data_IF_604360153796
#
_entry.id   IF_604360153796
#
_cell.length_a   1.000
_cell.length_b   1.000
_cell.length_c   1.000
_cell.angle_alpha   90.00
_cell.angle_beta   90.00
_cell.angle_gamma   90.00
#
_symmetry.space_group_name_H-M   'P 1'
#
loop_
_entity.id
_entity.type
_entity.pdbx_description
1 polymer ?
#
# COMPACT_ATOMS: atom_id res chain seq x y z
N UNK A 1 -12.00 -14.12 10.43
CA UNK A 1 -13.66 -13.87 10.32
C UNK A 1 -13.75 -13.86 8.71
N UNK A 2 -15.02 -14.23 7.96
CA UNK A 2 -15.24 -13.86 6.72
C UNK A 2 -15.26 -11.50 6.35
N UNK A 3 -14.69 -11.67 5.70
CA UNK A 3 -14.21 -10.51 5.19
C UNK A 3 -15.56 -11.25 3.74
N UNK A 4 -15.89 -10.42 2.53
CA UNK A 4 -17.22 -10.41 1.38
C UNK A 4 -18.47 -10.17 2.10
N UNK A 5 -18.75 -9.61 2.43
CA UNK A 5 -20.19 -8.56 2.35
C UNK A 5 -20.17 -6.91 2.33
N UNK A 6 -20.17 -6.35 1.16
CA UNK A 6 -20.35 -4.91 0.85
C UNK A 6 -21.03 -4.41 1.82
N UNK A 7 -21.71 -4.95 3.20
CA UNK A 7 -22.37 -3.99 4.11
C UNK A 7 -22.01 -2.76 4.61
N UNK A 8 -22.79 -1.84 4.22
CA UNK A 8 -22.11 -0.25 4.58
C UNK A 8 -20.86 0.06 4.11
N UNK A 9 -20.16 -0.56 3.48
CA UNK A 9 -19.55 0.22 2.31
C UNK A 9 -19.14 0.84 1.48
N UNK A 10 -20.08 1.75 1.31
CA UNK A 10 -20.53 2.79 0.45
C UNK A 10 -20.00 3.95 -0.19
N UNK A 11 -19.17 3.76 -0.68
CA UNK A 11 -18.18 5.21 -1.00
C UNK A 11 -18.67 6.40 -1.04
N UNK A 12 -19.99 6.79 -1.70
CA UNK A 12 -20.74 8.27 -1.63
C UNK A 12 -20.70 8.65 0.07
N UNK A 13 -21.41 7.40 0.68
CA UNK A 13 -21.60 8.00 1.85
C UNK A 13 -20.44 8.29 2.62
N UNK A 14 -19.38 7.10 2.94
CA UNK A 14 -18.58 6.99 3.84
C UNK A 14 -17.62 8.40 3.33
N UNK A 15 -17.30 9.05 2.47
CA UNK A 15 -16.22 9.63 1.87
C UNK A 15 -17.73 10.93 2.10
N UNK A 16 -18.53 11.11 1.98
CA UNK A 16 -19.19 12.67 2.69
C UNK A 16 -18.86 12.33 3.82
N UNK A 17 -19.36 11.31 4.83
CA UNK A 17 -19.40 11.34 6.29
C UNK A 17 -18.14 11.75 6.78
N UNK A 18 -16.60 11.25 6.09
CA UNK A 18 -15.63 11.44 6.47
C UNK A 18 -15.24 12.91 6.25
N UNK A 19 -15.36 13.38 5.09
CA UNK A 19 -15.43 14.47 4.66
C UNK A 19 -15.82 15.55 5.76
N UNK A 20 -17.13 15.66 6.45
CA UNK A 20 -17.65 16.33 7.10
C UNK A 20 -17.03 16.12 8.43
N UNK A 21 -16.85 15.22 9.09
CA UNK A 21 -16.05 14.56 9.96
C UNK A 21 -14.29 15.22 10.18
N UNK A 22 -13.67 14.96 9.20
CA UNK A 22 -12.44 15.60 9.11
C UNK A 22 -12.20 17.08 9.37
N UNK A 23 -13.48 17.97 8.56
CA UNK A 23 -13.52 19.35 8.52
C UNK A 23 -13.97 19.55 9.76
N UNK A 24 -14.44 19.03 10.43
CA UNK A 24 -15.58 19.75 12.23
C UNK A 24 -14.32 19.57 13.04
N UNK A 25 -12.87 18.84 12.46
CA UNK A 25 -11.50 18.65 13.39
C UNK A 25 -10.09 19.54 13.03
N UNK A 26 -10.29 20.10 11.67
CA UNK A 26 -9.32 20.77 10.90
C UNK A 26 -9.09 22.05 11.08
N UNK A 27 -8.50 23.01 11.73
CA UNK A 27 -8.20 24.03 12.26
C UNK A 27 -8.56 25.23 11.04
N UNK A 28 -9.11 25.75 11.30
CA UNK A 28 -9.67 26.55 10.40
C UNK A 28 -8.81 28.15 9.68
N UNK A 29 -7.31 27.86 9.83
CA UNK A 29 -6.51 28.78 9.42
C UNK A 29 -5.33 27.77 9.00
N UNK A 30 -4.59 27.91 7.89
CA UNK A 30 -3.50 27.09 7.07
C UNK A 30 -1.98 27.17 8.13
N UNK A 31 -1.94 28.32 8.80
CA UNK A 31 -0.95 28.69 9.63
C UNK A 31 -1.17 27.61 11.17
N UNK A 32 -1.79 26.96 11.49
CA UNK A 32 -2.00 26.50 12.50
C UNK A 32 -1.38 25.26 12.81
N UNK A 33 -0.34 24.80 13.31
CA UNK A 33 0.56 23.75 13.21
C UNK A 33 -0.18 22.61 13.46
N UNK A 34 -1.68 22.12 13.50
CA UNK A 34 -2.70 20.87 13.26
C UNK A 34 -3.55 21.43 12.34
N UNK A 35 -3.26 22.32 10.99
CA UNK A 35 -4.19 22.11 9.93
C UNK A 35 -3.69 21.02 9.19
N UNK A 36 -4.39 20.69 8.14
CA UNK A 36 -4.07 19.98 7.13
C UNK A 36 -4.80 20.32 5.61
N UNK A 37 -4.01 20.15 4.61
CA UNK A 37 -4.55 20.30 3.46
C UNK A 37 -4.91 18.92 3.11
N UNK A 38 -5.08 17.55 3.53
CA UNK A 38 -6.02 16.82 2.65
C UNK A 38 -5.97 15.47 4.05
N UNK A 39 -7.37 15.34 3.98
CA UNK A 39 -7.36 14.24 5.32
C UNK A 39 -7.84 12.58 4.54
N UNK A 40 -6.70 11.59 4.78
CA UNK A 40 -6.81 10.24 4.65
C UNK A 40 -7.14 9.28 5.16
N UNK A 41 -8.73 8.73 4.69
CA UNK A 41 -9.27 7.21 5.63
C UNK A 41 -8.94 6.02 5.20
N UNK A 42 -8.23 4.95 5.80
CA UNK A 42 -8.13 4.00 5.42
C UNK A 42 -9.10 2.90 6.41
N UNK A 43 -9.99 2.17 5.59
CA UNK A 43 -11.14 1.75 5.83
C UNK A 43 -10.85 0.21 5.75
N UNK A 44 -11.48 -0.35 6.55
CA UNK A 44 -11.69 -1.91 6.55
C UNK A 44 -12.54 -2.63 5.88
N UNK A 45 -13.70 -1.89 5.25
CA UNK A 45 -15.22 -2.31 4.75
C UNK A 45 -14.97 -1.90 3.27
N UNK A 46 -15.15 -3.36 2.56
CA UNK A 46 -15.35 -4.12 1.42
C UNK A 46 -16.42 -2.90 -0.01
N UNK A 47 -15.42 -1.90 -0.47
CA UNK A 47 -16.06 -0.91 -0.70
C UNK A 47 -17.04 -0.42 -2.06
N UNK A 48 -17.98 -0.24 -2.41
CA UNK A 48 -18.89 -0.16 -3.62
C UNK A 48 -19.65 0.93 -3.75
N UNK A 49 -19.97 1.24 -5.28
CA UNK A 49 -20.95 2.33 -5.42
C UNK A 49 -21.64 1.57 -6.70
N UNK A 50 -23.11 1.61 -6.24
CA UNK A 50 -24.23 1.90 -6.92
C UNK A 50 -24.38 -0.40 -7.42
N UNK A 51 -23.62 -0.44 -8.15
CA UNK A 51 -23.44 -2.39 -8.53
C UNK A 51 -21.97 -2.43 -9.01
N UNK A 52 -21.16 -1.67 -8.85
CA UNK A 52 -19.72 -2.07 -8.96
C UNK A 52 -19.29 -2.30 -7.67
N UNK A 53 -17.98 -3.38 -7.61
CA UNK A 53 -17.63 -4.31 -6.51
C UNK A 53 -16.33 -3.79 -6.37
N UNK A 54 -15.71 -3.17 -7.02
CA UNK A 54 -14.26 -3.21 -7.49
C UNK A 54 -13.79 -2.05 -7.08
N UNK A 55 -13.76 -1.15 -6.04
CA UNK A 55 -13.47 0.03 -5.90
C UNK A 55 -12.65 -0.19 -4.89
N UNK A 56 -11.43 -0.10 -5.11
CA UNK A 56 -10.19 0.07 -4.04
C UNK A 56 -10.55 1.43 -3.22
N UNK A 57 -10.69 2.45 -3.64
CA UNK A 57 -10.33 4.06 -2.82
C UNK A 57 -11.77 4.57 -3.70
N UNK A 58 -11.70 6.20 -3.30
CA UNK A 58 -12.69 7.06 -3.96
C UNK A 58 -12.24 8.36 -3.58
N UNK A 59 -12.49 9.33 -3.99
CA UNK A 59 -12.03 11.01 -4.38
C UNK A 59 -12.32 11.86 -4.79
N UNK A 60 -12.98 13.41 -4.54
CA UNK A 60 -13.65 14.12 -5.86
C UNK A 60 -12.71 14.74 -5.83
N UNK A 61 -12.22 14.73 -7.46
CA UNK A 61 -11.81 15.27 -8.14
C UNK A 61 -11.47 16.90 -8.25
N UNK A 62 -10.09 17.40 -7.85
CA UNK A 62 -9.98 18.92 -7.49
C UNK A 62 -10.70 19.16 -6.33
N UNK A 63 -10.48 18.50 -5.63
CA UNK A 63 -11.06 18.69 -3.56
C UNK A 63 -9.68 18.92 -2.81
N UNK A 64 -8.42 19.40 -3.76
CA UNK A 64 -7.29 19.78 -2.95
C UNK A 64 -7.68 21.18 -2.38
N UNK A 65 -7.20 21.90 -1.02
CA UNK A 65 -7.43 22.84 -0.31
C UNK A 65 -8.95 23.41 -0.59
N UNK A 66 -10.34 22.77 -0.46
CA UNK A 66 -11.48 22.41 -0.56
C UNK A 66 -12.00 21.98 1.12
N UNK A 67 -12.57 22.71 2.01
CA UNK A 67 -13.10 22.24 3.27
C UNK A 67 -13.85 20.73 3.34
N UNK A 68 -14.61 20.73 2.50
CA UNK A 68 -15.53 19.60 1.97
C UNK A 68 -14.98 18.61 1.16
N UNK A 69 -14.13 18.79 0.79
CA UNK A 69 -13.91 17.55 -0.37
C UNK A 69 -12.14 17.72 -0.48
N UNK A 70 -11.12 18.01 0.25
CA UNK A 70 -10.37 17.51 0.61
C UNK A 70 -9.50 16.25 1.27
N UNK A 71 -10.49 15.01 0.82
CA UNK A 71 -10.47 14.04 1.52
C UNK A 71 -10.42 13.16 0.41
N UNK A 72 -10.07 11.37 1.13
CA UNK A 72 -9.80 10.14 0.56
C UNK A 72 -10.26 9.30 1.16
N UNK A 73 -10.95 8.21 0.79
CA UNK A 73 -10.87 7.04 1.46
C UNK A 73 -10.32 5.94 0.41
N UNK A 74 -9.39 5.03 0.94
CA UNK A 74 -9.17 3.86 0.56
C UNK A 74 -9.13 2.32 1.33
N UNK A 75 -9.49 1.68 0.41
CA UNK A 75 -9.44 -0.01 1.62
C UNK A 75 -7.81 0.22 2.26
N UNK A 76 -7.27 -0.18 3.20
CA UNK A 76 -6.63 -0.62 4.04
C UNK A 76 -6.57 -2.06 4.09
N UNK A 77 -5.89 -2.48 3.19
CA UNK A 77 -5.90 -4.04 2.95
C UNK A 77 -4.38 -4.64 3.09
N UNK A 78 -3.13 -3.87 2.27
CA UNK A 78 -1.93 -3.91 1.61
C UNK A 78 -1.04 -3.30 1.25
N UNK A 79 0.01 -3.53 1.36
CA UNK A 79 0.94 -2.57 0.48
C UNK A 79 0.80 -1.95 -0.92
N UNK A 80 -0.42 -2.77 -1.78
CA UNK A 80 -1.12 -2.19 -2.99
C UNK A 80 -2.06 -0.72 -2.97
N UNK A 81 -2.30 -0.71 -1.58
CA UNK A 81 -3.33 0.24 -0.86
C UNK A 81 -2.54 1.38 -1.35
N UNK A 82 -1.24 1.85 -0.99
CA UNK A 82 -0.56 2.51 -1.53
C UNK A 82 -0.77 3.45 -2.77
N UNK A 83 -0.37 2.61 -3.70
CA UNK A 83 -1.21 2.93 -5.18
C UNK A 83 -2.39 3.89 -5.67
N UNK A 84 -3.70 3.46 -4.65
CA UNK A 84 -4.51 3.77 -4.97
C UNK A 84 -4.68 4.67 -4.17
N UNK A 85 -4.40 4.97 -2.84
CA UNK A 85 -3.94 6.38 -1.83
C UNK A 85 -3.46 7.48 -3.01
N UNK A 86 -2.31 7.25 -3.56
CA UNK A 86 -1.63 8.04 -4.91
C UNK A 86 -2.94 8.12 -5.97
N UNK A 87 -3.82 7.49 -5.96
CA UNK A 87 -4.04 7.68 -7.70
C UNK A 87 -5.11 8.33 -7.06
N UNK A 88 -5.85 8.57 -6.04
CA UNK A 88 -6.97 9.38 -4.82
C UNK A 88 -6.52 10.72 -4.73
N UNK A 89 -5.16 10.70 -4.30
CA UNK A 89 -4.86 11.93 -4.27
C UNK A 89 -4.32 12.67 -5.43
N UNK A 90 -4.06 12.02 -7.02
CA UNK A 90 -3.90 12.46 -7.86
C UNK A 90 -5.22 12.99 -8.63
N UNK A 91 -6.67 11.96 -8.16
CA UNK A 91 -7.73 13.29 -7.97
C UNK A 91 -8.04 14.42 -7.52
N UNK A 92 -7.75 13.89 -6.17
CA UNK A 92 -7.83 15.24 -5.00
C UNK A 92 -6.68 16.56 -5.67
N UNK A 93 -5.58 16.33 -6.79
CA UNK A 93 -4.78 16.97 -7.35
C UNK A 93 -5.32 17.49 -8.89
N UNK A 94 -6.36 16.90 -8.95
CA UNK A 94 -7.15 17.16 -10.35
C UNK A 94 -6.93 16.83 -11.76
N UNK A 95 -6.26 15.77 -11.13
CA UNK A 95 -5.94 14.54 -12.13
C UNK A 95 -7.66 13.64 -12.91
N UNK A 96 -7.61 13.47 -13.77
CA UNK A 96 -8.49 12.85 -14.50
C UNK A 96 -8.00 10.97 -14.48
N UNK A 97 -8.61 9.74 -15.12
CA UNK A 97 -7.96 8.71 -15.82
C UNK A 97 -7.47 9.03 -17.16
N UNK A 98 -6.30 8.37 -17.11
CA UNK A 98 -5.75 7.88 -17.97
C UNK A 98 -7.02 6.99 -19.10
N UNK A 99 -6.80 7.28 -20.71
CA UNK A 99 -7.88 6.85 -21.14
C UNK A 99 -9.23 7.81 -20.89
N UNK A 100 -9.59 8.09 -20.02
CA UNK A 100 -10.45 9.61 -19.72
C UNK A 100 -9.90 10.88 -20.70
N UNK A 101 -8.40 11.12 -21.11
CA UNK A 101 -8.02 11.74 -21.20
C UNK A 101 -7.15 11.44 -22.86
N UNK A 102 -5.84 11.77 -22.94
CA UNK A 102 -5.35 11.68 -24.58
C UNK A 102 -4.25 10.47 -24.02
N UNK A 103 -4.22 10.22 -22.71
CA UNK A 103 -2.98 8.96 -22.41
C UNK A 103 -3.92 7.54 -22.72
N UNK A 104 -2.72 6.96 -22.50
CA UNK A 104 -3.22 5.46 -22.49
C UNK A 104 -3.67 4.60 -21.53
N UNK A 105 -4.94 4.37 -21.51
CA UNK A 105 -5.99 3.67 -20.67
C UNK A 105 -5.31 2.60 -19.47
N UNK A 106 -4.47 1.60 -19.89
CA UNK A 106 -3.58 1.17 -19.54
C UNK A 106 -2.29 1.39 -18.49
N UNK A 107 -1.39 1.84 -19.41
CA UNK A 107 -0.68 3.18 -18.37
C UNK A 107 -1.06 3.56 -17.18
N UNK A 108 0.05 3.34 -16.41
CA UNK A 108 0.13 4.70 -15.05
C UNK A 108 -0.51 4.47 -14.43
N UNK A 109 -0.50 5.43 -13.19
CA UNK A 109 -1.28 5.52 -11.93
C UNK A 109 -2.95 6.16 -11.90
N UNK A 110 -2.89 6.65 -12.81
CA UNK A 110 -4.07 7.13 -13.22
C UNK A 110 -4.80 6.38 -14.26
N UNK A 111 -4.43 5.40 -14.28
CA UNK A 111 -5.37 4.31 -15.29
C UNK A 111 -6.40 3.58 -14.24
N UNK A 112 -8.06 4.00 -14.61
CA UNK A 112 -8.75 2.92 -13.93
C UNK A 112 -9.05 1.53 -13.52
N UNK A 113 -7.52 0.59 -13.66
CA UNK A 113 -7.38 -0.38 -12.83
C UNK A 113 -6.36 -0.51 -11.96
N UNK A 114 -6.12 -0.92 -10.73
CA UNK A 114 -4.70 -1.36 -10.32
C UNK A 114 -4.17 -2.43 -11.29
N UNK A 115 -2.48 -2.58 -11.34
CA UNK A 115 -2.07 -3.59 -11.81
C UNK A 115 -0.51 -3.64 -12.04
N UNK A 116 0.23 -4.55 -12.70
CA UNK A 116 1.56 -4.29 -12.27
C UNK A 116 2.38 -2.91 -13.98
N UNK A 117 3.63 -2.68 -13.49
CA UNK A 117 3.67 -1.55 -13.94
C UNK A 117 3.13 -0.15 -13.63
N UNK A 118 2.57 0.08 -13.42
CA UNK A 118 1.67 1.60 -12.90
C UNK A 118 2.39 2.33 -11.88
N UNK A 119 3.50 2.35 -12.13
CA UNK A 119 4.10 2.88 -10.80
C UNK A 119 4.87 4.15 -11.22
N UNK A 120 3.86 4.37 -12.18
CA UNK A 120 4.96 6.55 -12.76
C UNK A 120 3.23 7.26 -13.47
N UNK A 121 3.71 8.82 -13.33
CA UNK A 121 2.57 9.39 -14.16
C UNK A 121 2.73 9.39 -15.43
N UNK A 122 1.16 9.62 -16.29
CA UNK A 122 1.26 9.81 -17.83
C UNK A 122 1.53 11.22 -17.64
N UNK A 123 2.38 11.84 -18.84
CA UNK A 123 2.19 13.00 -19.35
C UNK A 123 0.94 13.59 -19.27
N UNK A 124 -0.18 12.88 -19.49
CA UNK A 124 -1.59 14.06 -19.18
C UNK A 124 -1.99 14.07 -17.26
N UNK A 125 -1.42 12.96 -16.75
CA UNK A 125 -1.90 13.07 -15.38
C UNK A 125 -0.94 14.97 -14.52
N UNK A 126 0.66 14.62 -15.23
CA UNK A 126 1.56 15.77 -14.70
C UNK A 126 0.66 16.68 -15.13
N UNK A 127 0.68 16.71 -16.83
CA UNK A 127 -0.52 18.25 -17.11
C UNK A 127 -1.00 18.76 -16.44
N UNK A 128 -2.30 17.83 -15.97
CA UNK A 128 -3.93 17.99 -15.16
C UNK A 128 -3.72 18.62 -13.79
N UNK A 129 -2.38 18.02 -13.21
CA UNK A 129 -2.10 18.75 -11.76
C UNK A 129 -1.24 19.82 -11.66
N UNK A 130 -0.76 19.95 -12.70
CA UNK A 130 -0.04 21.39 -12.99
C UNK A 130 -0.84 22.45 -13.42
N UNK A 131 -2.16 22.72 -14.26
CA UNK A 131 -3.15 23.28 -14.85
C UNK A 131 -3.64 23.40 -13.42
N UNK A 132 -3.65 22.36 -12.35
CA UNK A 132 -4.85 22.78 -11.43
C UNK A 132 -4.11 23.34 -10.11
N UNK A 133 -2.66 22.89 -10.05
CA UNK A 133 -2.10 23.19 -8.70
C UNK A 133 -1.69 25.38 -9.42
N UNK A 134 -1.79 25.83 -10.84
CA UNK A 134 -0.99 26.76 -11.04
C UNK A 134 -2.96 27.53 -11.19
N UNK A 135 -4.25 27.06 -10.71
CA UNK A 135 -5.29 27.22 -10.60
C UNK A 135 -5.65 27.86 -9.05
N UNK A 136 -4.80 27.43 -8.19
CA UNK A 136 -5.15 27.64 -6.84
C UNK A 136 -4.95 29.27 -6.68
N UNK A 137 -5.11 29.29 -5.58
CA UNK A 137 -4.93 30.97 -5.36
C UNK A 137 -5.61 32.41 -6.30
N UNK A 138 -6.08 31.49 -7.42
CA UNK A 138 -6.34 32.55 -8.70
C UNK A 138 -8.28 32.74 -8.02
N UNK A 139 -8.28 34.36 -8.53
CA UNK A 139 -9.69 35.17 -8.61
C UNK A 139 -10.75 33.63 -8.68
N UNK A 140 -12.04 33.26 -7.81
CA UNK A 140 -12.83 32.38 -8.27
C UNK A 140 -12.24 30.66 -8.13
N UNK A 141 -11.05 30.56 -7.14
CA UNK A 141 -10.47 29.45 -6.96
C UNK A 141 -10.37 29.00 -5.73
N UNK A 142 -10.22 28.16 -5.27
CA UNK A 142 -10.13 28.15 -3.28
C UNK A 142 -8.53 29.12 -3.33
N UNK A 143 -8.05 29.08 -1.97
CA UNK A 143 -6.63 29.52 -1.46
C UNK A 143 -5.56 28.25 -2.05
N UNK A 144 -4.32 28.45 -2.29
CA UNK A 144 -3.30 27.43 -2.39
C UNK A 144 -2.76 27.08 -0.96
N UNK A 145 -3.41 26.01 -0.41
CA UNK A 145 -2.63 25.41 0.98
C UNK A 145 -1.32 25.07 0.46
N UNK A 146 -1.01 24.76 -0.37
CA UNK A 146 0.36 23.59 -1.07
C UNK A 146 1.85 24.69 -0.91
N UNK A 147 1.57 26.04 -0.23
CA UNK A 147 2.74 27.01 -0.42
C UNK A 147 3.26 27.73 0.98
N UNK A 148 2.95 26.55 1.63
CA UNK A 148 3.81 27.33 3.16
C UNK A 148 4.93 25.62 3.09
N UNK A 149 5.53 25.61 4.36
CA UNK A 149 6.14 23.99 4.86
C UNK A 149 5.72 23.97 5.54
N UNK A 150 5.63 22.21 5.91
CA UNK A 150 4.80 21.43 6.51
C UNK A 150 5.97 22.10 8.38
N UNK A 151 5.52 22.48 9.35
CA UNK A 151 5.56 22.29 10.84
C UNK A 151 6.36 21.45 11.17
N UNK A 152 7.73 21.80 11.85
CA UNK A 152 8.12 20.46 11.78
C UNK A 152 8.30 19.70 12.81
N UNK A 153 7.95 18.32 12.26
CA UNK A 153 7.40 17.39 13.51
C UNK A 153 8.44 16.36 13.14
N UNK A 154 8.36 16.01 14.69
CA UNK A 154 9.80 14.87 15.24
C UNK A 154 8.92 13.66 14.66
N UNK A 155 8.27 13.44 13.97
CA UNK A 155 8.38 11.87 13.28
C UNK A 155 9.09 12.57 12.07
N UNK A 156 10.52 11.90 12.04
CA UNK A 156 10.92 11.99 11.15
C UNK A 156 10.59 10.17 10.12
N UNK A 157 10.55 10.24 9.12
CA UNK A 157 10.43 9.69 8.21
C UNK A 157 11.36 8.72 7.83
N UNK A 158 11.48 7.65 8.10
CA UNK A 158 11.85 6.74 8.09
C UNK A 158 12.52 6.27 6.53
N UNK A 159 13.86 6.99 6.43
CA UNK A 159 14.50 7.19 5.02
C UNK A 159 14.65 5.42 4.83
N UNK A 160 14.00 4.63 5.47
CA UNK A 160 14.40 2.70 5.11
C UNK A 160 13.38 2.36 4.09
N UNK A 161 13.73 1.94 3.13
CA UNK A 161 12.84 1.20 2.23
C UNK A 161 12.04 0.30 2.74
N UNK A 162 10.52 0.47 2.71
CA UNK A 162 9.57 -0.75 3.41
C UNK A 162 10.05 -1.55 3.46
N UNK A 163 10.58 -2.68 1.86
CA UNK A 163 10.95 -4.25 2.47
C UNK A 163 12.64 -4.42 3.24
N UNK A 164 12.91 -3.21 3.70
CA UNK A 164 13.64 -3.70 4.68
C UNK A 164 13.16 -3.57 6.06
N UNK A 165 11.72 -2.94 6.49
CA UNK A 165 11.46 -3.05 7.51
C UNK A 165 10.48 -4.34 7.47
N UNK A 166 10.03 -4.62 6.40
CA UNK A 166 8.69 -5.67 6.17
C UNK A 166 9.44 -6.97 5.15
N UNK A 167 9.95 -8.33 5.93
CA UNK A 167 9.75 -9.29 5.43
C UNK A 167 8.96 -9.67 4.01
N UNK A 168 9.21 -10.08 3.09
CA UNK A 168 8.54 -11.17 1.97
C UNK A 168 7.47 -11.75 2.88
N UNK A 169 7.96 -12.54 3.52
CA UNK A 169 6.84 -13.52 4.88
C UNK A 169 5.66 -12.48 5.53
N UNK A 170 6.40 -11.04 6.08
CA UNK A 170 5.30 -10.06 6.38
C UNK A 170 4.44 -9.57 5.45
N UNK A 171 4.81 -9.26 4.35
CA UNK A 171 4.46 -8.58 3.46
C UNK A 171 3.12 -9.94 2.73
N UNK A 172 3.13 -10.87 2.46
CA UNK A 172 2.26 -12.40 2.05
C UNK A 172 1.29 -12.23 3.32
N UNK A 173 1.90 -12.30 4.72
CA UNK A 173 1.18 -12.61 5.45
C UNK A 173 -0.16 -11.25 5.90
N UNK A 174 0.50 -9.62 5.38
CA UNK A 174 -0.37 -8.81 5.26
C UNK A 174 -1.79 -8.77 4.18
N UNK A 175 -1.28 -9.52 3.00
CA UNK A 175 -1.85 -9.32 1.92
C UNK A 175 -2.88 -10.88 1.78
N UNK A 176 -2.48 -11.77 2.51
CA UNK A 176 -3.25 -12.88 2.51
C UNK A 176 -3.96 -13.29 3.22
N UNK A 177 -3.01 -13.11 5.24
CA UNK A 177 -3.35 -13.49 6.08
C UNK A 177 -2.22 -14.76 6.50
N UNK A 178 -2.76 -14.72 7.95
CA UNK A 178 -1.50 -15.20 9.21
C UNK A 178 -0.87 -16.36 8.82
N UNK A 179 -1.32 -17.18 7.73
CA UNK A 179 -0.98 -18.98 7.33
C UNK A 179 0.17 -18.90 6.16
N UNK A 180 -0.12 -17.20 5.61
CA UNK A 180 0.87 -17.52 4.30
C UNK A 180 2.11 -16.99 4.47
N UNK A 181 3.17 -17.96 3.70
CA UNK A 181 4.42 -17.45 3.87
C UNK A 181 4.77 -17.63 2.62
N UNK A 182 6.20 -16.80 1.51
CA UNK A 182 6.99 -17.22 1.03
C UNK A 182 7.55 -18.25 0.47
N UNK A 183 7.22 -19.27 -0.17
CA UNK A 183 7.65 -19.99 -0.77
C UNK A 183 8.32 -20.16 -2.26
N UNK A 184 9.49 -20.68 -2.37
CA UNK A 184 9.66 -20.82 -3.77
C UNK A 184 9.96 -22.45 -3.99
N UNK A 185 10.06 -22.69 -5.41
CA UNK A 185 10.15 -23.98 -5.75
C UNK A 185 11.21 -24.77 -6.06
N UNK A 186 11.62 -25.56 -6.12
CA UNK A 186 13.52 -26.14 -5.97
C UNK A 186 13.78 -25.99 -7.33
N UNK A 187 15.17 -25.58 -7.81
CA UNK A 187 15.38 -24.81 -8.69
C UNK A 187 14.87 -23.21 -8.97
N UNK A 188 13.85 -22.48 -8.66
CA UNK A 188 13.22 -21.35 -8.77
C UNK A 188 13.71 -20.35 -8.40
N UNK A 189 14.87 -19.41 -8.84
CA UNK A 189 15.49 -18.27 -8.28
C UNK A 189 14.49 -17.06 -8.15
N UNK A 190 14.57 -16.00 -7.40
CA UNK A 190 13.93 -15.07 -6.82
C UNK A 190 14.31 -13.92 -8.38
N UNK A 191 13.13 -13.47 -8.94
CA UNK A 191 13.39 -12.78 -10.45
C UNK A 191 12.08 -12.21 -10.69
N UNK A 192 11.73 -11.17 -11.46
CA UNK A 192 10.90 -10.42 -12.08
C UNK A 192 8.94 -10.87 -12.31
N UNK A 193 9.03 -12.05 -12.42
CA UNK A 193 7.73 -12.36 -12.60
C UNK A 193 7.12 -13.42 -11.45
N UNK A 194 7.00 -14.73 -10.47
CA UNK A 194 6.69 -15.62 -10.47
C UNK A 194 7.38 -16.14 -9.13
N UNK A 195 6.50 -16.98 -7.74
CA UNK A 195 5.75 -17.34 -7.43
C UNK A 195 5.15 -17.54 -6.05
N UNK A 196 3.60 -17.95 -5.39
CA UNK A 196 3.20 -18.39 -4.04
C UNK A 196 2.98 -18.89 -4.65
N UNK A 197 2.41 -20.15 -3.55
CA UNK A 197 1.82 -21.48 -3.25
C UNK A 197 1.45 -21.68 -1.65
N UNK A 198 0.06 -21.80 -1.32
CA UNK A 198 -0.59 -23.16 -1.01
C UNK A 198 -1.49 -23.12 -1.49
N UNK A 199 -1.94 -24.71 -1.67
CA UNK A 199 -3.28 -25.20 -2.45
C UNK A 199 -3.96 -24.25 -3.75
N UNK A 200 -4.24 -23.44 -4.36
CA UNK A 200 -4.91 -23.06 -5.17
C UNK A 200 -4.27 -21.71 -5.81
N UNK A 201 -3.23 -21.65 -6.39
CA UNK A 201 -2.69 -20.66 -7.27
C UNK A 201 -2.34 -18.86 -6.86
N UNK A 202 -2.53 -18.69 -5.77
CA UNK A 202 -1.96 -17.23 -5.84
C UNK A 202 -0.66 -16.82 -6.41
N UNK A 203 -1.02 -15.63 -7.13
CA UNK A 203 0.22 -15.02 -7.91
C UNK A 203 0.59 -13.54 -7.31
N UNK A 204 1.58 -13.67 -5.88
CA UNK A 204 1.87 -11.88 -6.08
C UNK A 204 2.78 -11.58 -7.05
N UNK A 205 2.71 -10.38 -7.10
CA UNK A 205 3.53 -9.57 -8.08
C UNK A 205 4.28 -8.64 -7.40
N UNK A 206 5.42 -8.43 -7.94
CA UNK A 206 6.85 -7.79 -7.20
C UNK A 206 6.29 -6.25 -6.88
N UNK A 207 5.21 -5.94 -7.93
CA UNK A 207 4.89 -4.16 -8.10
C UNK A 207 3.92 -3.89 -6.85
N UNK A 208 3.32 -4.94 -5.95
CA UNK A 208 2.78 -4.68 -4.97
C UNK A 208 3.97 -4.49 -3.15
N UNK A 209 4.98 -5.59 -4.22
CA UNK A 209 6.01 -5.62 -2.82
C UNK A 209 6.69 -4.27 -2.35
N UNK A 210 7.08 -3.62 -1.24
CA UNK A 210 7.99 -3.04 -0.95
C UNK A 210 9.65 -3.45 -1.38
N UNK A 211 10.16 -2.11 -1.22
CA UNK A 211 11.35 -2.22 -1.70
C UNK A 211 12.13 -3.18 -1.06
N UNK A 212 12.28 -4.53 -0.95
CA UNK A 212 13.08 -5.93 -0.30
C UNK A 212 13.99 -6.53 -0.71
N UNK A 213 14.88 -7.06 -0.39
CA UNK A 213 15.96 -7.84 -0.45
C UNK A 213 15.66 -9.05 -1.20
N UNK A 214 16.44 -9.25 -2.76
CA UNK A 214 15.98 -10.77 -3.34
C UNK A 214 16.37 -11.72 -3.31
N UNK A 215 17.59 -11.45 -3.27
CA UNK A 215 19.43 -11.95 -3.24
C UNK A 215 20.41 -11.07 -2.83
N UNK A 216 21.32 -11.23 -2.71
CA UNK A 216 22.87 -10.78 -2.44
C UNK A 216 22.79 -9.35 -3.48
N UNK A 217 22.68 -7.84 -2.65
CA UNK A 217 22.52 -7.02 -3.28
C UNK A 217 22.06 -6.65 -5.07
N UNK A 218 20.38 -7.64 -4.72
CA UNK A 218 19.37 -7.59 -5.50
C UNK A 218 18.06 -7.09 -4.58
N UNK A 219 17.45 -6.23 -5.72
CA UNK A 219 16.50 -5.40 -4.69
C UNK A 219 14.98 -5.53 -5.87
N UNK A 220 13.48 -5.54 -5.15
CA UNK A 220 12.74 -5.10 -5.67
C UNK A 220 12.68 -3.81 -6.11
N UNK A 221 12.46 -2.69 -7.18
CA UNK A 221 12.19 -1.72 -7.65
C UNK A 221 11.51 -1.23 -8.56
N UNK A 222 10.49 -0.62 -8.13
CA UNK A 222 9.44 -0.38 -9.17
C UNK A 222 8.91 -1.63 -10.01
N UNK A 223 8.88 -2.56 -8.84
CA UNK A 223 8.59 -3.83 -9.37
C UNK A 223 9.67 -4.93 -9.80
N UNK A 224 10.67 -4.59 -10.11
CA UNK A 224 11.24 -5.03 -11.23
C UNK A 224 12.78 -5.28 -9.90
N UNK A 225 13.32 -6.80 -9.60
CA UNK A 225 14.63 -7.25 -9.39
C UNK A 225 15.99 -6.15 -10.18
N UNK A 226 15.99 -5.41 -9.34
CA UNK A 226 17.57 -4.01 -9.87
C UNK A 226 18.89 -4.55 -8.99
N UNK A 227 19.78 -4.60 -9.71
CA UNK A 227 21.28 -4.37 -8.65
C UNK A 227 21.45 -3.33 -7.77
N UNK A 228 21.51 -3.78 -6.34
CA UNK A 228 21.78 -2.75 -5.01
C UNK A 228 22.81 -1.51 -5.66
N UNK A 229 23.25 -0.59 -5.38
CA UNK A 229 24.14 0.24 -5.35
C UNK A 229 24.55 0.18 -3.71
N UNK A 230 25.80 -0.13 -4.06
CA UNK A 230 26.28 0.02 -1.95
C UNK A 230 26.51 1.11 -1.48
N UNK A 231 26.06 2.23 -1.66
CA UNK A 231 26.43 3.65 -1.45
C UNK A 231 24.88 4.29 -1.16
N UNK A 232 24.08 3.59 -1.49
CA UNK A 232 22.79 4.01 -0.89
C UNK A 232 22.27 3.46 0.00
N UNK A 233 23.12 2.57 1.03
CA UNK A 233 22.08 2.05 1.93
C UNK A 233 23.13 1.87 3.20
N UNK A 234 22.11 2.53 4.31
CA UNK A 234 22.72 1.91 5.65
C UNK A 234 22.82 0.49 6.35
N UNK A 235 24.01 -0.28 5.96
CA UNK A 235 23.87 -1.42 6.86
C UNK A 235 22.96 -1.50 8.00
N UNK A 236 22.23 -2.52 7.92
CA UNK A 236 21.45 -2.87 9.39
C UNK A 236 21.46 -4.00 9.98
N UNK A 237 21.91 -4.41 10.99
CA UNK A 237 22.51 -5.73 11.09
C UNK A 237 21.21 -6.48 11.70
N UNK A 238 20.38 -7.40 11.20
CA UNK A 238 19.37 -7.94 11.00
C UNK A 238 19.53 -8.97 12.58
N UNK A 239 18.15 -8.78 13.41
CA UNK A 239 18.33 -8.73 14.50
C UNK A 239 17.07 -10.35 14.87
N UNK A 240 16.38 -10.97 15.44
CA UNK A 240 16.19 -12.61 15.91
C UNK A 240 14.52 -12.51 16.00
N UNK A 241 13.73 -12.82 15.54
CA UNK A 241 12.49 -12.93 15.82
C UNK A 241 12.49 -13.62 17.35
N UNK A 242 10.87 -13.40 17.75
CA UNK A 242 10.89 -14.25 18.43
C UNK A 242 10.85 -15.90 18.33
N UNK A 243 11.11 -16.84 19.21
CA UNK A 243 10.89 -18.22 18.68
C UNK A 243 9.87 -18.88 18.70
N UNK A 244 9.12 -19.44 17.98
CA UNK A 244 8.21 -19.93 17.37
C UNK A 244 8.05 -21.42 17.40
N UNK A 245 7.41 -22.35 18.72
CA UNK A 245 7.85 -23.45 18.98
C UNK A 245 6.87 -24.38 17.93
N UNK A 246 5.65 -23.69 17.17
CA UNK A 246 5.27 -24.34 15.76
C UNK A 246 5.59 -23.93 14.09
N UNK A 247 5.82 -24.00 13.54
CA UNK A 247 6.42 -23.28 12.37
C UNK A 247 5.32 -22.51 12.05
N UNK A 248 5.31 -20.83 12.72
CA UNK A 248 4.06 -19.95 12.33
C UNK A 248 2.80 -20.27 13.00
N UNK A 249 2.36 -19.25 13.54
CA UNK A 249 1.11 -19.23 14.29
C UNK A 249 0.41 -20.90 14.99
N UNK A 250 -0.31 -20.17 16.30
CA UNK A 250 -0.83 -21.37 16.82
C UNK A 250 -2.09 -22.07 16.06
N UNK A 251 -2.80 -21.20 15.47
CA UNK A 251 -4.08 -21.50 14.29
C UNK A 251 -3.81 -22.16 13.05
N UNK A 252 -2.37 -22.09 12.74
CA UNK A 252 -2.18 -22.59 11.08
C UNK A 252 -1.38 -23.78 11.69
N UNK A 253 -2.21 -24.78 11.37
CA UNK A 253 -1.68 -26.26 11.60
C UNK A 253 -0.58 -26.59 10.58
N UNK A 254 0.53 -26.30 10.21
CA UNK A 254 1.35 -27.45 9.78
C UNK A 254 1.32 -28.97 10.81
N UNK A 255 0.20 -30.11 9.93
CA UNK A 255 0.22 -31.55 10.73
C UNK A 255 1.41 -31.98 11.07
N UNK A 256 1.38 -32.10 12.20
CA UNK A 256 2.60 -32.94 12.83
C UNK A 256 3.11 -34.12 12.14
N UNK A 257 3.76 -34.34 11.06
CA UNK A 257 4.27 -35.22 10.28
C UNK A 257 3.96 -36.37 11.12
N UNK A 258 3.36 -37.64 11.08
CA UNK A 258 2.98 -38.53 12.03
C UNK A 258 4.27 -39.75 11.66
N UNK A 259 5.52 -39.30 12.50
CA UNK A 259 6.55 -40.05 12.17
C UNK A 259 6.60 -41.37 13.22
N UNK A 260 5.27 -42.54 13.11
CA UNK A 260 4.81 -43.74 13.75
C UNK A 260 5.52 -44.58 13.59
N UNK A 261 7.00 -44.28 14.26
CA UNK A 261 8.40 -45.92 14.44
C UNK A 261 8.15 -45.57 15.72
N UNK A 262 8.03 -46.91 16.44
CA UNK A 262 7.70 -46.90 17.81
C UNK A 262 8.88 -47.03 18.52
N UNK A 263 9.35 -45.87 19.15
CA UNK A 263 10.32 -46.00 20.24
C UNK A 263 11.72 -44.61 20.47
N UNK A 264 11.07 -43.91 19.50
CA UNK A 264 12.26 -42.55 19.49
C UNK A 264 11.60 -41.45 20.19
N UNK A 265 13.23 -40.66 20.38
CA UNK A 265 12.46 -39.57 20.73
C UNK A 265 12.08 -38.20 20.41
N UNK A 266 10.98 -37.67 21.08
CA UNK A 266 10.50 -36.91 20.95
C UNK A 266 11.13 -35.12 20.78
N UNK A 267 11.51 -35.19 19.19
CA UNK A 267 12.06 -33.49 18.99
C UNK A 267 10.86 -32.55 18.90
N UNK A 268 10.94 -31.34 19.68
CA UNK A 268 9.74 -30.55 19.67
C UNK A 268 10.72 -29.19 18.68
N UNK A 269 10.85 -28.67 17.58
CA UNK A 269 11.18 -27.76 16.72
C UNK A 269 10.91 -26.52 16.96
N UNK A 270 11.73 -25.72 17.58
CA UNK A 270 11.40 -24.51 18.12
C UNK A 270 11.89 -23.40 16.66
N UNK A 271 11.33 -22.56 16.06
CA UNK A 271 12.56 -21.70 15.29
C UNK A 271 12.03 -19.98 14.55
N UNK A 272 13.16 -19.43 14.66
CA UNK A 272 13.24 -18.02 14.78
C UNK A 272 14.07 -17.31 13.33
N UNK A 273 13.44 -16.39 12.90
CA UNK A 273 13.86 -15.58 11.43
C UNK A 273 14.66 -14.81 11.63
N UNK A 274 15.70 -13.99 10.73
CA UNK A 274 16.47 -13.24 11.14
C UNK A 274 16.05 -11.91 10.75
N UNK A 275 14.47 -11.63 11.21
CA UNK A 275 13.66 -10.47 10.08
C UNK A 275 13.52 -9.29 11.49
N UNK A 276 14.28 -9.31 12.38
CA UNK A 276 13.98 -7.65 13.34
C UNK A 276 14.76 -6.88 12.80
N UNK A 277 15.41 -5.76 12.28
CA UNK A 277 16.19 -4.78 11.94
C UNK A 277 16.56 -4.15 13.12
#
# INVERSE_FOLDING_TARGET
>A
MGRNYHGDGNVDRLLDAFCNYQYSKNPSQDSDPQHWDHALLFSGYDLYRGDLRTIAGYAAVKGMCTKERSCTINEGLDFGSVFVVTHELGHSLGMYHDGDNRCDLHCCIMSPTVGSGKTSWSACSVREMNIFVMQLGQRGRPNNCLMDGSHPSESSIMNVPSGQEFTLDEQCTFFHGDCWRHELKDGQKLSWQEFMLDKNRAKLLCDHLAITELDKFKWCMEGKCVQAKPSAIRKVNGGWSAWHDNGGSSSCTSECVPCSIAGQIRVRRSTRQCSKP
#
